data_IF_535225570785
#
_entry.id   IF_535225570785
#
_cell.length_a   1.000
_cell.length_b   1.000
_cell.length_c   1.000
_cell.angle_alpha   90.00
_cell.angle_beta   90.00
_cell.angle_gamma   90.00
#
_symmetry.space_group_name_H-M   'P 1'
#
loop_
_entity.id
_entity.type
_entity.pdbx_description
1 polymer ?
#
# COMPACT_ATOMS: atom_id res chain seq x y z
N UNK A 1 -18.40 -20.52 1.28
CA UNK A 1 -18.23 -19.04 1.15
C UNK A 1 -19.40 -18.83 1.99
N UNK A 2 -19.47 -17.61 3.06
CA UNK A 2 -20.34 -17.14 3.85
C UNK A 2 -20.56 -15.63 3.71
N UNK A 3 -21.51 -15.49 2.79
CA UNK A 3 -22.10 -14.33 2.65
C UNK A 3 -22.17 -13.53 4.09
N UNK A 4 -21.62 -12.19 3.91
CA UNK A 4 -22.01 -11.25 5.41
C UNK A 4 -22.62 -10.19 4.92
N UNK A 5 -23.86 -9.56 4.55
CA UNK A 5 -24.35 -8.36 4.37
C UNK A 5 -24.32 -7.17 5.26
N UNK A 6 -24.02 -6.14 5.36
CA UNK A 6 -24.23 -4.64 5.96
C UNK A 6 -25.51 -4.17 5.58
N UNK A 7 -26.18 -3.67 6.81
CA UNK A 7 -27.54 -2.98 6.99
C UNK A 7 -27.12 -2.11 6.01
N UNK A 8 -28.58 -1.65 5.05
CA UNK A 8 -29.23 -0.75 4.38
C UNK A 8 -28.66 0.78 4.71
N UNK A 9 -27.96 1.66 3.86
CA UNK A 9 -28.07 3.22 4.19
C UNK A 9 -26.87 2.85 5.55
N UNK A 10 -25.90 2.00 5.90
CA UNK A 10 -25.34 2.03 6.80
C UNK A 10 -23.66 1.90 6.26
N UNK A 11 -23.05 3.21 5.83
CA UNK A 11 -21.29 3.04 5.46
C UNK A 11 -20.61 2.35 6.32
N UNK A 12 -20.55 3.28 7.19
CA UNK A 12 -19.83 2.88 8.69
C UNK A 12 -19.56 1.45 8.77
N UNK A 13 -20.71 0.13 8.67
CA UNK A 13 -20.54 -1.11 8.83
C UNK A 13 -19.18 -1.31 7.65
N UNK A 14 -19.08 -0.74 6.38
CA UNK A 14 -18.26 -1.28 6.34
C UNK A 14 -16.85 -0.11 5.76
N UNK A 15 -16.38 0.68 6.96
CA UNK A 15 -16.11 1.45 6.95
C UNK A 15 -14.24 1.37 6.42
N UNK A 16 -13.91 -0.06 7.05
CA UNK A 16 -12.46 -0.27 5.99
C UNK A 16 -12.19 -0.24 4.90
N UNK A 17 -12.97 -0.82 3.96
CA UNK A 17 -13.16 -1.06 2.57
C UNK A 17 -13.74 0.21 2.07
N UNK A 18 -14.59 1.08 2.43
CA UNK A 18 -14.75 2.46 2.01
C UNK A 18 -13.40 3.09 1.72
N UNK A 19 -12.79 3.15 2.92
CA UNK A 19 -11.64 4.05 3.35
C UNK A 19 -10.11 3.10 2.02
N UNK A 20 -10.11 1.95 1.63
CA UNK A 20 -9.42 1.56 1.10
C UNK A 20 -10.07 2.16 -0.31
N UNK A 21 -11.50 2.28 -0.80
CA UNK A 21 -11.78 2.34 -1.68
C UNK A 21 -11.75 3.74 -2.01
N UNK A 22 -11.36 5.05 -1.51
CA UNK A 22 -11.10 6.20 -1.29
C UNK A 22 -9.99 6.82 -1.50
N UNK A 23 -8.96 5.86 -1.25
CA UNK A 23 -7.06 6.22 -1.22
C UNK A 23 -6.54 4.99 -2.81
N UNK A 24 -7.71 4.35 -3.19
CA UNK A 24 -7.28 3.57 -4.46
C UNK A 24 -7.62 4.47 -5.22
N UNK A 25 -9.03 5.04 -5.46
CA UNK A 25 -9.54 6.00 -6.45
C UNK A 25 -8.79 7.35 -6.81
N UNK A 26 -8.26 7.94 -5.10
CA UNK A 26 -7.16 8.59 -5.04
C UNK A 26 -6.01 8.82 -6.59
N UNK A 27 -5.04 7.24 -6.05
CA UNK A 27 -4.42 7.08 -7.07
C UNK A 27 -4.76 6.86 -8.45
N UNK A 28 -6.00 6.16 -8.84
CA UNK A 28 -6.13 6.09 -9.70
C UNK A 28 -6.75 7.28 -10.42
N UNK A 29 -6.82 8.40 -9.86
CA UNK A 29 -7.25 9.85 -10.66
C UNK A 29 -6.23 10.55 -10.71
N UNK A 30 -5.05 10.30 -9.49
CA UNK A 30 -3.69 10.80 -9.91
C UNK A 30 -2.67 10.08 -11.18
N UNK A 31 -3.23 9.03 -11.69
CA UNK A 31 -2.53 8.46 -12.78
C UNK A 31 -3.92 8.46 -14.17
N UNK A 32 -4.32 9.25 -14.01
CA UNK A 32 -5.84 9.64 -15.06
C UNK A 32 -5.53 9.26 -16.57
N UNK A 33 -4.55 8.47 -17.13
CA UNK A 33 -4.18 7.81 -18.47
C UNK A 33 -5.03 6.55 -18.87
N UNK A 34 -5.95 6.42 -20.10
CA UNK A 34 -6.22 5.45 -20.32
C UNK A 34 -5.87 4.10 -19.62
N UNK A 35 -4.63 4.13 -19.39
CA UNK A 35 -4.24 2.68 -19.12
C UNK A 35 -3.83 2.65 -17.41
N UNK A 36 -4.85 3.35 -16.58
CA UNK A 36 -4.73 2.50 -15.47
C UNK A 36 -5.06 1.61 -14.76
N UNK A 37 -5.68 0.45 -15.71
CA UNK A 37 -5.48 -0.74 -15.51
C UNK A 37 -4.41 -2.00 -15.75
N UNK A 38 -3.63 -1.24 -16.17
CA UNK A 38 -1.87 -2.16 -15.42
C UNK A 38 -0.82 -1.41 -14.76
N UNK A 39 -1.46 0.02 -14.08
CA UNK A 39 -0.83 0.47 -13.34
C UNK A 39 -1.77 -0.64 -11.89
N UNK A 40 -2.66 -0.73 -11.49
CA UNK A 40 -3.68 -1.63 -10.98
C UNK A 40 -2.90 -2.30 -10.11
N UNK A 41 -2.01 -3.04 -10.62
CA UNK A 41 -1.30 -4.24 -10.11
C UNK A 41 -0.28 -3.73 -9.04
N UNK A 42 0.43 -2.45 -9.46
CA UNK A 42 1.32 -2.11 -8.95
C UNK A 42 1.15 -0.85 -7.86
N UNK A 43 -0.21 -0.46 -8.35
CA UNK A 43 -0.97 0.31 -7.14
C UNK A 43 -1.65 -0.31 -5.96
N UNK A 44 -2.06 -1.68 -5.65
CA UNK A 44 -2.40 -2.57 -5.01
C UNK A 44 -0.69 -3.03 -4.18
N UNK A 45 -0.25 -3.36 -5.22
CA UNK A 45 1.20 -3.76 -4.26
C UNK A 45 1.79 -2.99 -3.68
N UNK A 46 1.77 -1.65 -3.98
CA UNK A 46 2.11 -0.06 -2.92
C UNK A 46 1.53 -0.39 -1.72
N UNK A 47 -0.09 -0.21 -1.90
CA UNK A 47 -0.65 -0.08 -0.87
C UNK A 47 -1.01 -1.04 -0.04
N UNK A 48 -0.51 -2.41 -0.03
CA UNK A 48 -0.09 -3.85 0.21
C UNK A 48 1.52 -4.03 1.52
N UNK A 49 2.35 -2.85 0.93
CA UNK A 49 3.79 -2.99 1.49
C UNK A 49 3.63 -1.33 2.45
N UNK A 50 2.79 -0.95 1.63
CA UNK A 50 2.69 0.73 3.15
C UNK A 50 1.99 0.43 4.41
N UNK A 51 3.00 0.87 5.37
CA UNK A 51 2.53 0.71 7.11
C UNK A 51 1.55 1.64 7.09
N UNK A 52 0.94 1.02 8.19
CA UNK A 52 -0.40 1.79 8.12
C UNK A 52 -0.01 1.89 9.54
N UNK A 53 0.23 3.43 10.17
CA UNK A 53 1.10 3.94 11.03
C UNK A 53 -0.06 3.52 11.80
N UNK A 54 -1.71 3.22 12.44
CA UNK A 54 -2.66 2.85 13.63
C UNK A 54 -1.89 1.34 13.90
N UNK A 55 -1.58 0.43 12.71
CA UNK A 55 -0.98 -0.86 13.17
C UNK A 55 0.76 -0.97 13.28
N UNK A 56 1.36 0.21 12.95
CA UNK A 56 2.73 0.23 12.81
C UNK A 56 3.37 -1.70 12.14
N UNK A 57 2.50 -1.64 11.16
CA UNK A 57 2.38 -2.81 10.27
C UNK A 57 1.77 -2.39 8.84
N UNK A 58 2.45 -3.41 8.08
CA UNK A 58 2.15 -3.33 6.52
C UNK A 58 1.35 -4.38 6.41
N UNK A 59 0.13 -4.06 5.22
CA UNK A 59 -1.26 -5.29 5.16
C UNK A 59 -0.52 -6.66 4.53
N UNK A 60 0.74 -6.73 3.98
CA UNK A 60 1.88 -7.66 3.36
C UNK A 60 2.20 -8.32 4.68
N UNK A 61 3.07 -7.55 5.64
CA UNK A 61 3.53 -8.10 6.78
C UNK A 61 2.65 -9.21 7.62
N UNK A 62 1.68 -8.62 7.82
CA UNK A 62 0.30 -9.03 8.96
C UNK A 62 0.14 -10.34 7.88
N UNK A 63 -0.01 -10.56 6.58
CA UNK A 63 -0.51 -11.96 5.72
C UNK A 63 0.38 -12.83 5.94
N UNK A 64 1.61 -12.39 5.58
CA UNK A 64 3.24 -13.05 5.25
C UNK A 64 4.27 -13.29 6.42
N UNK A 65 3.97 -12.41 7.45
CA UNK A 65 4.78 -12.86 8.62
C UNK A 65 6.21 -11.66 8.26
N UNK A 66 6.32 -11.25 6.83
CA UNK A 66 7.69 -10.68 6.75
C UNK A 66 7.29 -9.34 5.54
N UNK A 67 7.55 -8.54 5.68
CA UNK A 67 8.41 -7.42 4.76
C UNK A 67 8.30 -7.51 3.25
N UNK A 68 7.46 -7.17 2.01
CA UNK A 68 7.21 -7.58 1.40
C UNK A 68 8.48 -6.73 0.19
N UNK A 69 9.44 -7.16 -0.41
CA UNK A 69 10.50 -6.23 -0.91
C UNK A 69 9.97 -5.93 -2.18
N UNK A 70 9.55 -4.32 -2.36
CA UNK A 70 9.14 -4.12 -3.99
C UNK A 70 10.40 -3.54 -4.65
N UNK A 71 9.73 -3.81 -6.04
CA UNK A 71 10.60 -3.91 -7.40
C UNK A 71 11.89 -2.16 -7.09
N UNK A 72 11.28 -1.16 -6.56
CA UNK A 72 11.62 -0.20 -6.79
C UNK A 72 12.52 -0.40 -5.46
N UNK A 73 12.96 -1.18 -4.27
CA UNK A 73 13.80 -0.87 -3.09
C UNK A 73 14.78 -2.04 -3.86
N UNK A 74 14.72 -3.25 -4.33
CA UNK A 74 15.83 -3.66 -5.27
C UNK A 74 16.71 -2.58 -6.21
N UNK A 75 16.10 -1.94 -6.56
CA UNK A 75 17.24 -1.09 -7.87
C UNK A 75 17.95 -0.05 -6.63
N UNK A 76 17.17 0.32 -5.65
CA UNK A 76 17.84 1.36 -4.29
C UNK A 76 18.73 0.71 -4.17
N UNK A 77 18.84 -0.81 -3.21
CA UNK A 77 19.23 -1.76 -2.70
C UNK A 77 21.27 -1.87 -3.76
N UNK A 78 20.52 -2.32 -4.92
CA UNK A 78 21.59 -2.39 -6.25
C UNK A 78 22.44 -1.14 -6.04
N UNK A 79 22.01 -0.27 -6.04
CA UNK A 79 22.61 1.10 -6.10
C UNK A 79 23.36 1.24 -4.38
N UNK A 80 22.51 1.02 -3.74
CA UNK A 80 23.20 1.29 -2.39
C UNK A 80 24.48 0.41 -1.66
N UNK A 81 24.31 -0.93 -2.40
CA UNK A 81 25.63 -1.71 -2.49
C UNK A 81 27.21 -1.17 -2.60
N UNK A 82 27.10 -0.08 -2.99
CA UNK A 82 28.43 0.25 -3.21
C UNK A 82 28.74 2.20 -2.47
N UNK A 83 28.11 2.00 -1.18
CA UNK A 83 28.54 2.49 -0.20
C UNK A 83 27.61 2.15 0.92
N UNK A 84 28.37 0.80 1.91
CA UNK A 84 27.88 0.68 3.39
C UNK A 84 28.45 1.12 4.23
N UNK A 85 28.11 2.73 4.67
CA UNK A 85 28.48 3.44 6.09
C UNK A 85 26.82 3.91 6.74
N UNK A 86 26.61 4.36 7.70
CA UNK A 86 25.81 4.49 8.75
C UNK A 86 24.94 5.72 8.70
N UNK A 87 23.49 5.52 8.60
CA UNK A 87 23.09 6.60 9.47
C UNK A 87 21.39 6.20 9.57
N UNK A 88 20.81 6.07 10.14
CA UNK A 88 19.32 6.68 10.43
C UNK A 88 18.77 7.33 9.85
N UNK A 89 17.95 7.72 8.59
CA UNK A 89 17.45 7.82 8.22
C UNK A 89 16.04 7.44 7.99
N UNK A 90 15.36 7.49 9.15
CA UNK A 90 13.94 8.66 9.05
C UNK A 90 13.08 8.09 7.63
N UNK A 91 11.85 7.19 8.04
CA UNK A 91 10.66 7.49 7.94
C UNK A 91 9.71 9.06 7.75
N UNK A 92 9.66 9.25 6.23
CA UNK A 92 9.11 9.86 5.95
C UNK A 92 9.09 10.17 4.19
N UNK A 93 7.87 9.66 4.26
CA UNK A 93 6.79 9.93 2.92
C UNK A 93 6.63 9.30 2.16
N UNK A 94 6.75 7.95 2.00
CA UNK A 94 5.80 7.32 0.95
C UNK A 94 4.71 7.23 1.72
N UNK A 95 3.80 8.61 1.75
CA UNK A 95 2.37 8.48 1.76
C UNK A 95 1.37 8.07 0.72
N UNK A 96 0.92 6.74 0.62
CA UNK A 96 -0.18 6.48 0.28
C UNK A 96 -1.60 6.45 1.25
#
# INVERSE_FOLDING_TARGET
MKVVHTTPYHPQANGSVERLHRQLNSVIRAHATERWTLLLPSVLLGVGASVKEQLNCSVAEMVYGTPITLPREFLVSIKLYQPMISLHLCNSRCRF
#
